data_IF_635968271727
#
_entry.id   IF_635968271727
#
_cell.length_a   1.000
_cell.length_b   1.000
_cell.length_c   1.000
_cell.angle_alpha   90.00
_cell.angle_beta   90.00
_cell.angle_gamma   90.00
#
_symmetry.space_group_name_H-M   'P 1'
#
loop_
_entity.id
_entity.type
_entity.pdbx_description
1 polymer ?
#
# COMPACT_ATOMS: atom_id res chain seq x y z
N UNK A 1 19.11 1.27 -15.77
CA UNK A 1 18.68 -0.20 -15.06
C UNK A 1 19.47 -0.89 -13.78
N UNK A 2 18.94 -0.97 -12.37
CA UNK A 2 19.36 -1.51 -11.66
C UNK A 2 19.46 -3.42 -12.18
N UNK A 3 20.72 -3.65 -12.40
CA UNK A 3 20.48 -4.77 -12.44
C UNK A 3 21.18 -5.75 -11.12
N UNK A 4 21.60 -5.03 -10.54
CA UNK A 4 22.42 -5.51 -9.22
C UNK A 4 21.39 -7.07 -8.95
N UNK A 5 19.81 -7.08 -9.23
CA UNK A 5 20.08 -8.36 -8.51
C UNK A 5 18.62 -8.92 -9.46
N UNK A 6 19.24 -9.94 -10.49
CA UNK A 6 18.70 -10.62 -11.21
C UNK A 6 16.77 -11.10 -11.06
N UNK A 7 16.90 -11.78 -9.70
CA UNK A 7 15.31 -11.96 -9.32
C UNK A 7 14.62 -11.02 -9.16
N UNK A 8 14.98 -9.77 -9.42
CA UNK A 8 13.97 -8.52 -9.62
C UNK A 8 13.22 -8.47 -11.05
N UNK A 9 14.08 -9.29 -12.06
CA UNK A 9 13.77 -9.41 -13.13
C UNK A 9 11.94 -9.85 -12.58
N UNK A 10 10.66 -9.32 -13.80
CA UNK A 10 9.51 -9.45 -13.48
C UNK A 10 9.05 -8.85 -12.51
N UNK A 11 9.46 -9.02 -11.11
CA UNK A 11 9.29 -8.64 -9.94
C UNK A 11 7.73 -7.25 -9.71
N UNK A 12 7.91 -6.57 -11.03
CA UNK A 12 6.65 -5.65 -11.39
C UNK A 12 5.46 -6.44 -11.64
N UNK A 13 5.03 -7.68 -12.06
CA UNK A 13 4.17 -8.60 -12.37
C UNK A 13 2.94 -9.17 -11.26
N UNK A 14 3.93 -8.36 -9.89
CA UNK A 14 3.37 -8.65 -8.91
C UNK A 14 2.37 -7.60 -8.39
N UNK A 15 2.53 -6.47 -9.10
CA UNK A 15 1.63 -5.06 -9.08
C UNK A 15 0.67 -5.09 -9.97
N UNK A 16 0.49 -5.87 -10.84
CA UNK A 16 -0.25 -6.16 -11.73
C UNK A 16 -1.58 -6.87 -11.69
N UNK A 17 -2.85 -6.11 -12.39
CA UNK A 17 -4.37 -6.75 -12.08
C UNK A 17 -4.26 -7.91 -12.03
N UNK A 18 -3.77 -8.52 -13.09
CA UNK A 18 -4.25 -10.14 -12.86
C UNK A 18 -3.75 -10.88 -11.44
N UNK A 19 -2.40 -10.61 -11.40
CA UNK A 19 -1.63 -11.12 -9.80
C UNK A 19 -2.72 -10.33 -9.12
N UNK A 20 -3.05 -8.98 -8.85
CA UNK A 20 -4.30 -8.96 -7.69
C UNK A 20 -5.27 -9.36 -8.05
N UNK A 21 -6.45 -9.86 -9.17
CA UNK A 21 -7.01 -10.83 -9.05
C UNK A 21 -7.04 -12.77 -8.83
N UNK A 22 -6.00 -12.75 -8.79
CA UNK A 22 -5.14 -14.19 -8.35
C UNK A 22 -5.23 -14.41 -6.87
N UNK A 23 -4.83 -12.91 -6.25
CA UNK A 23 -5.11 -12.71 -4.77
C UNK A 23 -6.12 -12.45 -4.45
N UNK A 24 -7.12 -11.78 -4.68
CA UNK A 24 -8.32 -11.61 -4.08
C UNK A 24 -9.34 -13.08 -4.39
N UNK A 25 -9.11 -13.55 -5.25
CA UNK A 25 -9.96 -14.84 -5.55
C UNK A 25 -9.24 -15.92 -4.05
N UNK A 26 -8.40 -15.86 -3.72
CA UNK A 26 -8.09 -16.56 -2.69
C UNK A 26 -7.73 -16.06 -0.98
N UNK A 27 -8.28 -14.85 -1.15
CA UNK A 27 -8.59 -14.33 0.11
C UNK A 27 -10.35 -15.06 0.78
N UNK A 28 -9.86 -14.93 2.01
CA UNK A 28 -11.27 -15.32 3.03
C UNK A 28 -12.26 -14.54 3.23
N UNK A 29 -13.15 -14.77 2.79
CA UNK A 29 -14.15 -13.73 3.46
C UNK A 29 -13.03 -12.19 4.90
N UNK A 30 -13.87 -10.77 4.31
CA UNK A 30 -13.13 -10.02 5.41
C UNK A 30 -11.02 -10.10 5.47
N UNK A 31 -10.89 -10.95 3.95
CA UNK A 31 -9.45 -10.51 3.73
C UNK A 31 -8.92 -9.20 3.42
N UNK A 32 -7.45 -8.95 3.71
CA UNK A 32 -7.05 -7.63 3.02
C UNK A 32 -5.73 -7.85 2.73
N UNK A 33 -5.55 -7.55 1.52
CA UNK A 33 -4.20 -7.81 0.73
C UNK A 33 -3.51 -6.49 1.04
N UNK A 34 -2.49 -6.84 1.61
CA UNK A 34 -1.68 -5.73 1.77
C UNK A 34 -0.23 -5.70 0.99
N UNK A 35 0.23 -5.01 0.12
CA UNK A 35 1.10 -4.75 -0.21
C UNK A 35 2.31 -3.14 -0.70
N UNK A 36 3.82 -3.43 -0.61
CA UNK A 36 4.55 -2.77 -1.22
C UNK A 36 4.45 -2.29 -2.41
N UNK A 37 4.26 -0.76 -2.46
CA UNK A 37 4.08 -0.15 -3.98
C UNK A 37 5.30 0.58 -4.57
N UNK A 38 6.17 0.72 -3.45
CA UNK A 38 7.30 1.26 -3.58
C UNK A 38 6.82 2.48 -4.36
N UNK A 39 6.11 3.58 -3.84
CA UNK A 39 5.90 4.65 -4.19
C UNK A 39 4.92 4.93 -5.69
N UNK A 40 4.54 3.96 -5.92
CA UNK A 40 4.13 3.48 -7.56
C UNK A 40 2.74 4.06 -7.66
N UNK A 41 2.40 5.24 -8.35
CA UNK A 41 0.94 5.68 -7.86
C UNK A 41 0.07 4.58 -8.74
N UNK A 42 0.42 4.15 -9.57
CA UNK A 42 -0.57 3.45 -10.77
C UNK A 42 -0.75 2.38 -9.90
N UNK A 43 -0.35 1.80 -8.98
CA UNK A 43 -0.44 0.70 -7.62
C UNK A 43 -1.56 1.03 -7.46
N UNK A 44 -2.18 2.10 -6.65
CA UNK A 44 -3.39 2.20 -6.14
C UNK A 44 -4.35 1.95 -6.73
N UNK A 45 -4.02 2.51 -8.28
CA UNK A 45 -5.38 2.79 -9.41
C UNK A 45 -5.38 1.09 -9.84
N UNK A 46 -4.50 0.22 -9.64
CA UNK A 46 -4.35 -1.41 -10.12
C UNK A 46 -5.24 -2.06 -8.88
N UNK A 47 -5.11 -2.06 -7.92
CA UNK A 47 -6.06 -2.16 -6.85
C UNK A 47 -7.07 -1.72 -7.24
N UNK A 48 -7.66 -0.93 -6.95
CA UNK A 48 -8.61 -0.67 -7.49
C UNK A 48 -9.67 -0.59 -8.33
N UNK A 49 -8.94 -0.89 -9.67
CA UNK A 49 -9.92 -1.54 -10.73
C UNK A 49 -10.76 -2.95 -10.13
N UNK A 50 -9.62 -3.76 -9.55
CA UNK A 50 -9.98 -5.29 -8.69
C UNK A 50 -11.05 -5.31 -7.64
N UNK A 51 -10.37 -4.44 -6.34
CA UNK A 51 -11.13 -4.58 -5.04
C UNK A 51 -12.16 -3.43 -4.89
N UNK A 52 -12.79 -3.79 -4.06
CA UNK A 52 -14.27 -2.56 -4.04
C UNK A 52 -13.63 -1.65 -2.96
N UNK A 53 -12.81 -1.83 -1.76
CA UNK A 53 -12.27 -0.74 -1.10
C UNK A 53 -10.79 -0.64 -1.08
N UNK A 54 -9.86 -0.06 -1.25
CA UNK A 54 -8.57 0.38 -0.97
C UNK A 54 -8.14 1.55 -1.10
N UNK A 55 -7.08 1.43 -0.02
CA UNK A 55 -6.53 2.74 0.41
C UNK A 55 -4.87 2.73 0.56
N UNK A 56 -4.02 3.99 0.49
CA UNK A 56 -2.54 3.76 0.62
C UNK A 56 -2.14 4.58 1.67
N UNK A 57 -1.47 3.67 2.44
CA UNK A 57 -0.47 4.56 3.45
C UNK A 57 0.76 4.27 3.16
N UNK A 58 1.50 5.85 3.48
CA UNK A 58 2.64 5.66 2.86
C UNK A 58 3.33 5.08 1.46
N UNK A 59 3.95 4.19 1.56
CA UNK A 59 4.26 3.32 0.61
C UNK A 59 3.60 1.94 0.57
N UNK A 60 2.56 1.72 1.07
CA UNK A 60 1.73 0.32 1.53
C UNK A 60 0.29 0.94 0.65
N UNK A 61 -0.21 0.16 -0.18
CA UNK A 61 -1.82 -0.03 -0.43
C UNK A 61 -2.31 -1.41 0.20
N UNK A 62 -3.62 -1.08 0.54
CA UNK A 62 -4.44 -1.93 1.37
C UNK A 62 -5.48 -1.93 0.65
N UNK A 63 -6.16 -3.33 0.26
CA UNK A 63 -7.62 -3.79 -0.75
C UNK A 63 -7.97 -4.62 -0.14
N UNK A 64 -9.28 -4.59 0.11
CA UNK A 64 -10.38 -5.62 0.36
C UNK A 64 -11.74 -5.57 -0.42
N UNK A 65 -12.56 -6.39 -0.58
CA UNK A 65 -14.04 -6.27 -1.09
C UNK A 65 -14.99 -6.19 0.39
N UNK A 66 -14.65 -6.29 1.67
CA UNK A 66 -15.29 -5.70 2.78
C UNK A 66 -14.38 -4.63 3.10
N UNK A 67 -15.81 -3.80 3.92
CA UNK A 67 -15.62 -2.43 3.73
C UNK A 67 -14.14 -2.37 4.93
N UNK A 68 -13.49 -1.17 4.59
CA UNK A 68 -11.75 -1.03 5.46
C UNK A 68 -12.30 0.45 6.27
N UNK A 69 -13.12 0.54 7.41
CA UNK A 69 -13.26 1.45 8.39
C UNK A 69 -11.87 1.61 8.96
N UNK A 70 -11.38 2.64 8.74
CA UNK A 70 -10.18 3.39 9.20
C UNK A 70 -9.94 4.03 10.29
N UNK A 71 -10.00 4.06 11.88
CA UNK A 71 -10.32 4.80 12.69
C UNK A 71 -9.65 6.07 12.52
N UNK A 72 -10.02 6.92 11.93
CA UNK A 72 -9.18 8.07 11.66
C UNK A 72 -8.82 9.01 13.43
N UNK A 73 -9.59 8.98 14.54
CA UNK A 73 -9.53 9.30 15.58
C UNK A 73 -8.43 8.32 16.50
N UNK A 74 -6.95 9.29 16.61
CA UNK A 74 -5.61 9.06 17.24
C UNK A 74 -6.36 8.12 18.60
N UNK A 75 -7.49 8.48 19.56
CA UNK A 75 -7.43 7.69 20.93
C UNK A 75 -8.50 6.34 20.37
N UNK A 76 -9.38 6.54 19.43
CA UNK A 76 -9.62 4.96 18.69
C UNK A 76 -8.72 4.49 18.16
N UNK A 77 -7.59 4.44 17.91
CA UNK A 77 -6.54 3.49 17.41
C UNK A 77 -5.65 3.45 18.18
N UNK A 78 -4.79 4.05 19.20
CA UNK A 78 -4.72 3.61 20.52
C UNK A 78 -5.36 2.48 21.52
N UNK A 79 -6.65 2.85 21.71
CA UNK A 79 -7.27 1.62 21.96
C UNK A 79 -7.48 0.11 21.32
N UNK A 80 -7.36 0.64 20.53
CA UNK A 80 -7.23 -1.08 19.35
C UNK A 80 -5.84 -1.17 19.05
N UNK A 81 -4.70 -0.89 19.35
CA UNK A 81 -3.33 -1.22 19.05
C UNK A 81 -3.39 -1.87 20.66
N UNK A 82 -3.61 -1.19 21.98
CA UNK A 82 -3.28 -1.46 22.97
C UNK A 82 -4.12 -3.30 23.25
N UNK A 83 -5.05 -3.74 22.09
CA UNK A 83 -5.89 -5.38 22.53
C UNK A 83 -4.95 -6.03 21.39
N UNK A 84 -3.65 -5.48 21.09
CA UNK A 84 -2.60 -6.06 20.31
C UNK A 84 -1.77 -7.04 21.41
N UNK A 85 -1.36 -8.22 21.29
CA UNK A 85 -0.52 -9.27 21.86
C UNK A 85 0.49 -8.76 21.47
N UNK A 86 1.55 -7.93 22.52
CA UNK A 86 2.96 -7.65 21.53
C UNK A 86 3.79 -8.66 21.38
N UNK A 87 3.69 -9.29 22.82
CA UNK A 87 4.61 -10.53 23.46
C UNK A 87 4.93 -11.75 22.31
N UNK A 88 3.77 -11.77 21.41
CA UNK A 88 4.34 -13.17 20.06
C UNK A 88 4.78 -12.64 18.62
N UNK A 89 5.08 -11.28 18.83
CA UNK A 89 5.33 -10.29 17.72
C UNK A 89 6.98 -10.34 16.99
N UNK A 90 7.94 -10.84 17.93
CA UNK A 90 9.03 -11.23 17.92
C UNK A 90 10.08 -10.11 17.74
N UNK A 91 9.65 -8.81 17.18
CA UNK A 91 10.87 -7.94 17.10
C UNK A 91 10.19 -6.29 18.11
N UNK A 92 8.88 -6.70 18.98
CA UNK A 92 8.84 -6.04 19.81
C UNK A 92 9.05 -5.97 21.03
N UNK A 93 9.56 -5.21 22.36
CA UNK A 93 9.91 -5.57 23.86
C UNK A 93 8.65 -5.53 24.10
N UNK A 94 8.36 -6.60 25.04
CA UNK A 94 7.09 -7.43 25.83
C UNK A 94 6.93 -6.27 26.73
N UNK A 95 7.83 -5.61 27.37
CA UNK A 95 7.42 -4.46 27.95
C UNK A 95 7.12 -3.37 28.29
N UNK A 96 7.01 -3.13 26.72
CA UNK A 96 7.23 -1.62 26.37
C UNK A 96 5.42 -1.69 25.53
N UNK A 97 4.34 -0.66 26.08
CA UNK A 97 3.14 -0.25 25.58
C UNK A 97 3.31 0.61 24.23
N UNK A 98 3.75 -0.66 23.08
CA UNK A 98 3.75 0.33 22.08
C UNK A 98 2.20 1.45 21.46
N UNK A 99 1.41 1.41 22.19
CA UNK A 99 -0.11 1.89 21.51
C UNK A 99 -0.19 3.26 21.17
N UNK A 100 0.29 4.09 22.14
CA UNK A 100 0.60 5.63 21.56
C UNK A 100 1.32 6.05 20.62
N UNK A 101 2.57 5.87 20.99
CA UNK A 101 3.77 6.01 19.98
C UNK A 101 3.03 5.64 18.31
N UNK A 102 2.79 4.25 18.08
CA UNK A 102 2.18 4.04 17.30
C UNK A 102 0.98 4.42 16.51
N UNK A 103 -0.34 4.92 17.40
CA UNK A 103 -1.13 6.03 16.94
C UNK A 103 -0.77 6.68 16.82
N UNK A 104 0.29 7.44 17.34
CA UNK A 104 0.78 8.91 16.13
C UNK A 104 1.41 9.32 15.50
N UNK A 105 2.07 7.68 15.29
CA UNK A 105 2.80 7.44 13.85
C UNK A 105 2.31 7.36 12.17
N UNK A 106 0.67 6.58 13.03
CA UNK A 106 -0.13 6.19 12.03
C UNK A 106 -0.88 7.66 11.88
N UNK A 107 -0.95 8.13 12.70
CA UNK A 107 -1.52 9.62 12.70
C UNK A 107 -0.78 10.55 11.82
N UNK A 108 -0.11 10.34 11.64
CA UNK A 108 0.59 11.66 11.14
C UNK A 108 1.36 11.40 10.09
N UNK A 109 0.55 10.22 9.34
CA UNK A 109 0.47 10.63 7.64
C UNK A 109 -0.95 10.12 7.26
N UNK A 110 -1.02 11.29 6.26
CA UNK A 110 -2.54 10.72 5.31
C UNK A 110 -2.79 9.39 5.01
N UNK A 111 -4.24 8.61 5.18
CA UNK A 111 -4.36 7.65 4.20
C UNK A 111 -5.06 8.29 3.45
N UNK A 112 -4.68 7.51 2.14
CA UNK A 112 -5.33 8.48 0.64
C UNK A 112 -6.08 7.42 -0.03
N UNK A 113 -7.32 7.86 -1.21
CA UNK A 113 -7.33 6.64 -1.82
C UNK A 113 -7.23 7.42 -3.69
N UNK A 114 -7.88 6.71 -4.19
CA UNK A 114 -7.14 6.49 -5.48
C UNK A 114 -7.10 8.02 -5.98
N UNK A 115 -8.04 8.84 -5.62
CA UNK A 115 -8.58 10.14 -6.58
C UNK A 115 -7.51 10.98 -5.60
N UNK A 116 -6.76 10.69 -4.48
CA UNK A 116 -6.06 11.77 -3.55
C UNK A 116 -4.44 11.11 -4.39
N UNK A 117 -4.41 9.94 -4.75
CA UNK A 117 -3.28 9.35 -5.22
C UNK A 117 -2.93 10.07 -6.51
N UNK A 118 -4.18 10.11 -7.05
CA UNK A 118 -4.31 10.72 -8.57
C UNK A 118 -3.94 12.42 -8.74
N UNK A 119 -4.52 13.05 -8.16
CA UNK A 119 -4.41 14.46 -7.19
C UNK A 119 -2.99 14.73 -7.20
N UNK A 120 -2.07 13.79 -6.65
CA UNK A 120 -0.80 14.10 -5.76
C UNK A 120 0.22 13.66 -7.01
N UNK A 121 -0.23 13.06 -7.47
CA UNK A 121 0.96 12.18 -8.81
C UNK A 121 0.81 13.37 -9.76
N UNK A 122 -0.01 14.32 -10.33
CA UNK A 122 -0.27 15.12 -11.19
C UNK A 122 -0.86 14.62 -12.58
N UNK A 123 -1.19 13.40 -12.77
CA UNK A 123 -0.91 12.73 -14.07
C UNK A 123 -2.42 11.77 -13.60
N UNK A 124 -3.03 11.16 -14.64
CA UNK A 124 -3.88 10.05 -14.79
C UNK A 124 -3.25 8.63 -14.10
N UNK A 125 -4.07 8.18 -13.26
CA UNK A 125 -2.93 6.65 -13.04
C UNK A 125 -3.62 5.87 -14.05
N UNK A 126 -3.09 4.77 -14.60
CA UNK A 126 -3.02 3.94 -15.45
C UNK A 126 -2.80 2.69 -14.08
N UNK A 127 -4.12 1.35 -14.89
CA UNK A 127 -4.03 0.17 -14.37
C UNK A 127 -2.74 -0.35 -14.67
N UNK A 128 -2.29 -1.17 -14.00
CA UNK A 128 -0.97 -1.76 -14.84
C UNK A 128 -1.37 -3.71 -14.99
N UNK A 129 -1.38 -3.91 -16.28
CA UNK A 129 -1.89 -5.23 -16.56
C UNK A 129 -0.34 -5.88 -17.42
N UNK A 130 -0.36 -7.27 -17.83
CA UNK A 130 0.93 -8.01 -17.69
C UNK A 130 0.98 -7.01 -19.85
N UNK A 131 0.60 -6.55 -20.48
CA UNK A 131 0.39 -6.11 -21.54
C UNK A 131 0.91 -4.28 -21.43
N UNK A 132 0.70 -3.67 -20.11
CA UNK A 132 1.40 -2.18 -20.12
C UNK A 132 1.96 -2.12 -18.73
N UNK A 133 2.56 -3.17 -18.99
CA UNK A 133 4.00 -3.23 -17.43
C UNK A 133 4.54 -1.68 -17.29
N UNK A 134 4.09 -1.03 -16.47
CA UNK A 134 4.54 0.56 -16.10
C UNK A 134 5.57 -0.19 -14.52
N UNK A 135 7.09 0.31 -15.69
CA UNK A 135 7.97 0.67 -14.69
C UNK A 135 7.97 2.03 -14.35
N UNK A 136 9.37 1.80 -13.09
CA UNK A 136 9.74 3.06 -12.56
C UNK A 136 10.08 4.06 -13.38
N UNK A 137 10.78 4.13 -14.57
CA UNK A 137 11.14 4.44 -15.68
C UNK A 137 10.18 5.34 -16.19
N UNK A 138 9.05 4.91 -16.37
CA UNK A 138 8.36 5.40 -17.80
C UNK A 138 7.66 7.13 -17.26
N UNK A 139 7.48 7.11 -16.01
CA UNK A 139 7.50 8.73 -15.68
C UNK A 139 8.20 9.62 -14.36
N UNK A 140 9.34 8.82 -14.78
CA UNK A 140 10.71 9.39 -13.82
C UNK A 140 10.70 10.37 -14.05
N UNK A 141 11.12 11.60 -13.05
CA UNK A 141 12.01 13.01 -13.53
C UNK A 141 13.10 12.93 -14.10
N UNK A 142 13.06 13.32 -15.28
CA UNK A 142 14.80 13.63 -15.47
C UNK A 142 15.76 14.17 -14.45
N UNK A 143 17.23 13.54 -14.37
CA UNK A 143 18.18 13.45 -13.39
C UNK A 143 18.29 15.46 -13.81
N UNK A 144 18.09 15.62 -15.03
CA UNK A 144 18.19 17.19 -15.60
C UNK A 144 17.16 18.32 -15.32
N UNK A 145 16.29 18.02 -15.12
CA UNK A 145 15.03 18.44 -14.69
C UNK A 145 15.68 19.28 -13.10
N UNK A 146 16.16 20.51 -12.90
CA UNK A 146 16.51 21.44 -12.28
C UNK A 146 14.88 22.21 -12.10
N UNK A 147 14.29 22.02 -10.95
CA UNK A 147 13.21 23.32 -10.32
C UNK A 147 13.78 23.94 -9.01
#
# INVERSE_FOLDING_TARGET
MNTSFHWRAYSSNLLGMGFAEIVRAHLKKDGVFAFNSTWSPDSIATASSTFKYTFQYRNFIFASDSSLEIPIATATMEALLGKIDWTTSGNFREEVDYSKTLAKIISSEPILNVTDVEQKSGRRLRVITEENMLTEFKYGRSLLSVE
#
